data_IF_344066818930
#
_entry.id   IF_344066818930
#
_cell.length_a   1.000
_cell.length_b   1.000
_cell.length_c   1.000
_cell.angle_alpha   90.00
_cell.angle_beta   90.00
_cell.angle_gamma   90.00
#
_symmetry.space_group_name_H-M   'P 1'
#
loop_
_entity.id
_entity.type
_entity.pdbx_description
1 polymer ?
#
# COMPACT_ATOMS: atom_id res chain seq x y z
N UNK A 1 10.18 -7.86 12.95
CA UNK A 1 10.19 -6.95 12.46
C UNK A 1 9.50 -6.72 10.88
N UNK A 2 8.73 -5.67 11.40
CA UNK A 2 7.75 -5.27 9.58
C UNK A 2 7.34 -3.62 9.55
N UNK A 3 7.34 -3.69 7.96
CA UNK A 3 6.94 -2.10 7.91
C UNK A 3 5.89 -1.95 6.72
N UNK A 4 4.60 -1.42 6.71
CA UNK A 4 3.65 -0.55 6.35
C UNK A 4 3.76 0.74 6.08
N UNK A 5 3.80 1.75 4.83
CA UNK A 5 3.59 2.74 4.50
C UNK A 5 2.41 3.09 4.28
N UNK A 6 1.73 4.42 5.16
CA UNK A 6 0.21 4.30 5.04
C UNK A 6 0.17 5.33 3.67
N UNK A 7 -1.28 5.53 3.47
CA UNK A 7 -1.50 6.94 2.57
C UNK A 7 -1.28 7.88 3.59
N UNK A 8 -1.64 9.47 2.61
CA UNK A 8 -1.51 10.50 3.33
C UNK A 8 -1.21 11.58 1.93
N UNK A 9 -0.97 12.69 2.48
CA UNK A 9 -0.74 14.17 1.98
C UNK A 9 0.75 14.77 2.14
N UNK A 10 1.90 14.03 2.76
CA UNK A 10 3.08 14.85 2.69
C UNK A 10 3.90 15.05 1.62
N UNK A 11 4.49 16.39 1.52
CA UNK A 11 5.35 16.23 0.46
C UNK A 11 6.78 15.26 0.41
N UNK A 12 7.18 15.29 -0.76
CA UNK A 12 8.40 14.13 -1.12
C UNK A 12 9.59 14.34 -0.27
N UNK A 13 9.54 15.71 0.09
CA UNK A 13 10.92 16.79 0.09
C UNK A 13 11.35 17.18 1.34
N UNK A 14 10.09 16.89 2.58
CA UNK A 14 10.49 17.15 3.97
C UNK A 14 11.98 16.38 4.23
N UNK A 15 12.75 17.41 5.20
CA UNK A 15 13.53 16.61 5.38
C UNK A 15 13.34 15.96 7.00
N UNK A 16 13.82 14.73 7.03
CA UNK A 16 13.09 14.51 8.37
C UNK A 16 11.14 13.52 8.23
N UNK A 17 10.47 13.69 6.72
CA UNK A 17 9.85 13.57 6.63
C UNK A 17 9.79 11.97 6.37
N UNK A 18 8.39 11.61 5.93
CA UNK A 18 8.15 9.80 5.73
C UNK A 18 9.22 9.31 4.17
N UNK A 19 9.06 10.33 3.73
CA UNK A 19 9.65 9.90 2.17
C UNK A 19 11.25 9.63 2.69
N UNK A 20 12.09 10.24 3.84
CA UNK A 20 12.94 9.88 4.03
C UNK A 20 13.40 8.42 4.53
N UNK A 21 12.03 8.60 5.97
CA UNK A 21 11.95 7.28 6.39
C UNK A 21 11.78 5.77 5.90
N UNK A 22 10.82 6.09 4.49
CA UNK A 22 10.52 5.49 3.61
C UNK A 22 11.56 4.91 2.42
N UNK A 23 12.48 5.40 2.14
CA UNK A 23 13.38 5.33 1.37
C UNK A 23 14.83 4.53 2.67
N UNK A 24 14.79 4.78 3.19
CA UNK A 24 16.23 4.11 4.19
C UNK A 24 15.55 2.88 4.91
N UNK A 25 14.19 2.78 4.97
CA UNK A 25 13.40 1.32 5.28
C UNK A 25 13.03 0.72 4.13
N UNK A 26 13.01 0.93 2.80
CA UNK A 26 13.34 0.06 1.42
C UNK A 26 14.54 -0.21 0.72
N UNK A 27 15.76 0.48 1.48
CA UNK A 27 17.25 -0.25 1.08
C UNK A 27 17.54 -1.02 2.43
N UNK A 28 16.93 -0.76 3.62
CA UNK A 28 17.38 -1.72 4.96
C UNK A 28 16.24 -3.14 4.70
N UNK A 29 15.56 -2.83 4.05
CA UNK A 29 14.08 -4.84 3.97
C UNK A 29 15.08 -5.07 2.73
N UNK A 30 15.80 -4.40 2.10
CA UNK A 30 16.25 -5.19 0.52
C UNK A 30 17.37 -5.64 0.66
N UNK A 31 18.22 -5.24 1.97
CA UNK A 31 19.39 -5.55 2.06
C UNK A 31 19.36 -6.79 3.02
N UNK A 32 18.14 -6.84 3.85
CA UNK A 32 17.62 -8.08 5.14
C UNK A 32 17.07 -8.96 3.82
N UNK A 33 16.58 -8.85 3.18
CA UNK A 33 16.12 -10.25 2.02
C UNK A 33 17.28 -10.64 0.79
N UNK A 34 18.53 -9.69 0.89
CA UNK A 34 19.08 -9.99 0.08
C UNK A 34 20.26 -10.81 0.58
N UNK A 35 20.42 -10.77 2.17
CA UNK A 35 20.94 -11.77 3.19
C UNK A 35 20.56 -12.79 3.41
N UNK A 36 19.28 -13.01 2.69
CA UNK A 36 18.80 -14.47 2.72
C UNK A 36 17.40 -14.34 3.82
N UNK A 37 16.92 -13.49 4.99
CA UNK A 37 15.88 -13.25 5.23
C UNK A 37 14.91 -12.48 5.44
N UNK A 38 13.66 -13.28 5.62
CA UNK A 38 12.39 -12.75 5.21
C UNK A 38 11.62 -11.41 5.39
N UNK A 39 11.93 -10.20 5.23
CA UNK A 39 11.28 -8.83 5.36
C UNK A 39 10.25 -8.46 4.27
N UNK A 40 8.95 -8.59 4.56
CA UNK A 40 8.04 -7.77 3.53
C UNK A 40 7.83 -6.52 4.50
N UNK A 41 7.20 -5.78 3.03
CA UNK A 41 6.84 -4.49 2.81
C UNK A 41 5.16 -4.66 2.42
N UNK A 42 4.43 -3.34 2.68
CA UNK A 42 3.37 -3.25 2.31
C UNK A 42 3.15 -2.04 2.25
N UNK A 43 2.98 -1.18 1.11
CA UNK A 43 2.93 0.19 0.85
C UNK A 43 1.06 0.45 0.01
N UNK A 44 0.86 2.00 0.77
CA UNK A 44 -0.85 1.80 0.39
C UNK A 44 -0.99 3.76 -0.21
N UNK A 45 -1.22 3.61 -0.97
CA UNK A 45 -1.13 4.90 -1.17
C UNK A 45 -0.46 5.59 -1.65
N UNK A 46 -0.18 6.56 -0.67
CA UNK A 46 1.07 7.65 -0.79
C UNK A 46 2.19 6.67 -0.41
N UNK A 47 2.15 5.53 0.22
CA UNK A 47 3.22 4.56 0.39
C UNK A 47 3.67 3.76 -0.54
N UNK A 48 2.76 3.36 -1.90
CA UNK A 48 2.52 2.66 -2.95
C UNK A 48 3.88 3.81 -3.89
N UNK A 49 3.61 5.29 -3.93
CA UNK A 49 4.03 6.24 -4.28
C UNK A 49 4.85 6.23 -3.80
N UNK A 50 5.80 6.07 -2.51
CA UNK A 50 7.21 6.23 -1.66
C UNK A 50 8.35 4.85 -1.95
N UNK A 51 6.94 3.72 -2.27
CA UNK A 51 8.13 2.62 -2.60
C UNK A 51 8.71 2.67 -4.18
N UNK A 52 7.72 3.53 -5.42
CA UNK A 52 8.46 3.63 -6.53
C UNK A 52 9.77 4.13 -6.78
N UNK A 53 9.19 5.39 -5.98
CA UNK A 53 10.29 6.35 -5.92
C UNK A 53 11.60 5.97 -5.06
N UNK A 54 11.56 5.50 -4.15
CA UNK A 54 12.53 5.14 -3.40
C UNK A 54 13.47 4.06 -4.18
N UNK A 55 12.53 2.74 -5.50
CA UNK A 55 13.11 1.72 -5.78
C UNK A 55 14.22 2.47 -7.59
N UNK A 56 14.08 4.04 -7.64
CA UNK A 56 14.27 4.28 -8.81
C UNK A 56 15.54 5.33 -8.09
N UNK A 57 15.75 5.59 -7.15
CA UNK A 57 16.58 6.56 -6.34
C UNK A 57 16.10 8.20 -6.53
N UNK A 58 14.67 8.12 -5.45
CA UNK A 58 13.96 9.11 -5.32
C UNK A 58 13.63 9.72 -6.72
N UNK A 59 13.65 9.63 -7.42
CA UNK A 59 13.07 10.01 -8.88
C UNK A 59 11.54 9.76 -8.74
N UNK A 60 11.02 10.68 -9.39
CA UNK A 60 9.17 11.09 -9.52
C UNK A 60 8.44 10.23 -10.83
N UNK A 61 7.77 8.99 -10.38
CA UNK A 61 7.29 8.65 -11.93
C UNK A 61 5.74 8.76 -11.94
N UNK A 62 5.34 9.68 -11.13
CA UNK A 62 4.05 9.69 -11.23
C UNK A 62 3.72 11.07 -11.99
N UNK A 63 2.06 11.03 -12.58
CA UNK A 63 1.74 11.77 -13.34
C UNK A 63 0.21 12.25 -12.35
N UNK A 64 -0.15 13.52 -12.54
CA UNK A 64 -1.73 13.85 -12.48
C UNK A 64 -2.59 12.85 -13.01
N UNK A 65 -3.52 12.72 -11.58
CA UNK A 65 -4.75 11.98 -12.01
C UNK A 65 -5.88 12.20 -11.52
N UNK A 66 -6.98 11.71 -11.79
CA UNK A 66 -8.65 12.30 -11.51
C UNK A 66 -9.46 10.99 -10.63
N UNK A 67 -8.23 10.39 -9.57
CA UNK A 67 -8.70 9.45 -8.41
C UNK A 67 -9.17 9.89 -7.28
N UNK A 68 -9.84 10.99 -6.78
CA UNK A 68 -10.43 11.55 -6.13
C UNK A 68 -12.04 10.84 -5.74
N UNK A 69 -11.89 9.91 -4.59
CA UNK A 69 -13.66 9.53 -3.82
C UNK A 69 -13.87 9.05 -5.02
N UNK A 70 -13.25 7.82 -5.76
CA UNK A 70 -13.95 6.74 -6.31
C UNK A 70 -14.08 5.27 -5.72
N UNK A 71 -14.71 4.51 -5.84
CA UNK A 71 -14.79 2.73 -5.66
C UNK A 71 -14.86 2.11 -6.99
N UNK A 72 -13.71 1.30 -7.32
CA UNK A 72 -13.29 0.63 -8.61
C UNK A 72 -13.12 -0.79 -8.19
N UNK A 73 -13.42 -1.59 -9.30
CA UNK A 73 -13.44 -3.14 -9.10
C UNK A 73 -11.46 -2.73 -9.88
N UNK A 74 -11.15 -4.23 -9.13
CA UNK A 74 -9.74 -4.02 -9.91
C UNK A 74 -9.54 -4.47 -11.63
N UNK A 75 -8.58 -3.85 -12.41
CA UNK A 75 -8.51 -4.93 -13.67
C UNK A 75 -7.07 -5.40 -13.31
N UNK A 76 -7.48 -6.89 -13.64
CA UNK A 76 -5.94 -7.56 -13.47
C UNK A 76 -5.32 -7.90 -14.91
N UNK A 77 -3.98 -7.53 -15.02
CA UNK A 77 -3.38 -7.41 -16.27
C UNK A 77 -3.58 -9.04 -17.05
N UNK A 78 -3.58 -9.17 -18.17
CA UNK A 78 -3.83 -10.83 -18.75
C UNK A 78 -2.94 -11.63 -18.23
N UNK A 79 -1.25 -11.30 -18.53
CA UNK A 79 -0.62 -12.09 -17.81
C UNK A 79 -0.12 -12.30 -16.82
N UNK A 80 -0.67 -11.63 -15.57
CA UNK A 80 -0.61 -11.25 -14.23
C UNK A 80 -1.47 -12.69 -13.81
N UNK A 81 -2.27 -13.03 -14.53
CA UNK A 81 -3.12 -14.55 -13.61
C UNK A 81 -2.04 -15.63 -13.19
N UNK A 82 -1.63 -15.73 -14.24
CA UNK A 82 -0.53 -17.19 -13.55
C UNK A 82 1.04 -16.43 -12.70
N UNK A 83 1.62 -15.31 -13.56
CA UNK A 83 2.52 -14.81 -12.83
C UNK A 83 2.90 -13.77 -11.17
N UNK A 84 1.16 -13.43 -10.90
CA UNK A 84 1.62 -12.69 -10.07
C UNK A 84 1.64 -13.76 -8.71
N UNK A 85 2.19 -13.70 -7.46
CA UNK A 85 2.15 -14.85 -6.26
C UNK A 85 0.91 -14.31 -5.68
N UNK A 86 0.85 -12.93 -5.42
CA UNK A 86 -0.24 -12.26 -4.87
C UNK A 86 -1.43 -12.96 -5.11
N UNK A 87 -1.61 -13.12 -6.23
CA UNK A 87 -2.87 -13.36 -7.04
C UNK A 87 -3.92 -14.43 -7.28
N UNK A 88 -2.37 -15.33 -7.40
CA UNK A 88 -2.01 -16.82 -7.23
C UNK A 88 -2.74 -17.39 -6.18
N UNK A 89 -2.21 -16.95 -4.96
CA UNK A 89 -2.45 -17.42 -3.65
C UNK A 89 -3.98 -17.45 -3.38
N UNK A 90 -4.45 -15.97 -3.78
CA UNK A 90 -5.77 -15.55 -3.09
C UNK A 90 -7.11 -16.59 -3.40
N UNK A 91 -7.90 -16.39 -2.45
CA UNK A 91 -9.01 -17.23 -2.76
C UNK A 91 -9.37 -16.95 -3.78
N UNK A 92 -10.35 -17.78 -4.63
CA UNK A 92 -11.30 -17.39 -5.85
C UNK A 92 -11.89 -16.57 -5.55
N UNK A 93 -12.92 -16.76 -4.53
CA UNK A 93 -14.17 -15.56 -4.22
C UNK A 93 -13.77 -14.19 -4.12
N UNK A 94 -12.83 -14.20 -3.36
CA UNK A 94 -11.81 -12.85 -2.95
C UNK A 94 -11.65 -12.08 -4.45
N UNK A 95 -10.94 -12.63 -5.13
CA UNK A 95 -10.21 -12.81 -6.30
C UNK A 95 -11.55 -12.12 -7.48
N UNK A 96 -12.35 -12.70 -7.49
CA UNK A 96 -13.95 -13.01 -7.89
C UNK A 96 -14.42 -11.23 -7.89
N UNK A 97 -14.61 -11.54 -6.57
CA UNK A 97 -15.19 -9.31 -5.54
C UNK A 97 -14.29 -8.72 -6.37
N UNK A 98 -13.02 -8.56 -6.15
CA UNK A 98 -11.92 -7.54 -6.37
C UNK A 98 -11.81 -7.07 -7.83
N UNK A 99 -12.13 -8.18 -8.85
CA UNK A 99 -12.62 -8.07 -10.32
C UNK A 99 -13.68 -7.94 -10.71
N UNK A 100 -14.58 -8.05 -9.86
CA UNK A 100 -16.29 -7.85 -10.44
C UNK A 100 -17.13 -6.49 -9.44
N UNK A 101 -16.66 -6.19 -8.51
CA UNK A 101 -17.29 -5.28 -7.79
C UNK A 101 -16.16 -4.07 -7.78
N UNK A 102 -16.86 -2.75 -7.19
CA UNK A 102 -16.36 -0.98 -6.68
C UNK A 102 -16.29 -1.37 -5.71
N UNK A 103 -15.37 -2.53 -5.06
CA UNK A 103 -14.89 -2.40 -3.81
C UNK A 103 -13.56 -1.99 -3.15
N UNK A 104 -12.98 -1.31 -4.29
CA UNK A 104 -11.46 -0.66 -3.70
C UNK A 104 -11.49 1.40 -3.31
N UNK A 105 -11.76 1.80 -2.64
CA UNK A 105 -11.46 3.10 -2.30
C UNK A 105 -10.28 3.68 -2.80
N UNK A 106 -10.57 4.89 -3.85
CA UNK A 106 -9.65 5.58 -4.42
C UNK A 106 -9.49 6.77 -3.98
N UNK A 107 -8.51 7.59 -2.99
CA UNK A 107 -8.44 9.26 -3.19
C UNK A 107 -7.27 9.44 -2.86
N UNK A 108 -6.88 9.42 -4.95
CA UNK A 108 -5.69 9.84 -4.68
C UNK A 108 -5.41 11.25 -5.97
N UNK A 109 -4.55 11.88 -6.06
CA UNK A 109 -4.38 12.68 -7.65
C UNK A 109 -3.08 12.82 -7.93
N UNK A 110 -2.34 11.65 -7.71
CA UNK A 110 -1.19 11.47 -8.60
C UNK A 110 -1.26 9.44 -8.53
N UNK A 111 -0.66 9.52 -9.38
CA UNK A 111 -1.02 7.99 -10.41
C UNK A 111 0.25 7.60 -11.48
N UNK A 112 0.72 6.41 -11.16
CA UNK A 112 1.68 5.74 -12.11
C UNK A 112 1.05 4.88 -13.33
N UNK A 113 1.45 5.66 -14.66
CA UNK A 113 0.73 5.12 -15.69
C UNK A 113 2.26 3.89 -16.35
N UNK A 114 1.53 2.90 -17.13
CA UNK A 114 2.49 1.94 -17.67
C UNK A 114 3.31 2.16 -18.45
N UNK A 115 3.54 3.60 -19.02
CA UNK A 115 4.64 4.29 -19.54
C UNK A 115 5.31 4.81 -19.44
N UNK A 116 5.35 5.67 -17.87
CA UNK A 116 5.62 5.87 -17.03
C UNK A 116 6.92 4.47 -16.13
N UNK A 117 5.82 3.57 -15.97
CA UNK A 117 6.50 2.38 -15.09
C UNK A 117 7.65 1.87 -16.49
N UNK A 118 7.26 1.62 -17.37
CA UNK A 118 8.64 1.34 -17.71
C UNK A 118 9.82 1.85 -18.34
N UNK A 119 9.30 3.33 -18.87
CA UNK A 119 10.31 4.18 -19.16
C UNK A 119 10.89 4.52 -18.28
N UNK A 120 10.92 4.41 -17.18
CA UNK A 120 11.89 4.68 -15.71
C UNK A 120 12.32 3.85 -15.13
N UNK A 121 12.11 2.15 -15.96
CA UNK A 121 12.60 1.13 -15.48
C UNK A 121 12.08 0.19 -14.19
N UNK A 122 11.01 1.12 -13.71
CA UNK A 122 10.67 0.73 -12.55
C UNK A 122 9.85 -1.20 -12.76
N UNK A 123 9.52 -1.59 -14.07
CA UNK A 123 9.28 -3.07 -14.62
C UNK A 123 10.59 -3.92 -14.22
N UNK A 124 11.83 -3.49 -13.93
CA UNK A 124 12.90 -4.26 -13.60
C UNK A 124 12.80 -4.71 -12.60
N UNK A 125 12.19 -3.92 -11.81
CA UNK A 125 12.21 -4.83 -10.18
C UNK A 125 10.99 -4.80 -9.62
N UNK A 126 9.92 -4.54 -9.95
CA UNK A 126 8.48 -4.50 -9.65
C UNK A 126 7.65 -5.53 -10.91
N UNK A 127 6.61 -6.12 -10.76
CA UNK A 127 5.26 -6.48 -12.04
C UNK A 127 4.27 -5.59 -11.48
N UNK A 128 3.82 -4.69 -12.44
CA UNK A 128 2.57 -4.09 -12.48
C UNK A 128 1.48 -5.45 -12.41
N UNK A 129 0.62 -5.47 -11.64
CA UNK A 129 -0.29 -6.83 -11.61
C UNK A 129 -1.76 -5.93 -12.30
N UNK A 130 -2.18 -4.87 -11.63
CA UNK A 130 -3.50 -4.59 -11.68
C UNK A 130 -3.16 -3.03 -12.51
N UNK A 131 -4.68 -2.93 -12.90
CA UNK A 131 -4.33 -1.38 -13.49
C UNK A 131 -6.05 -1.03 -13.21
N UNK A 132 -6.20 0.47 -13.63
CA UNK A 132 -7.66 0.78 -13.51
C UNK A 132 -7.85 2.44 -14.33
N UNK A 133 -8.70 2.90 -14.38
CA UNK A 133 -8.92 4.07 -14.82
C UNK A 133 -9.24 5.21 -14.17
N UNK A 134 -9.04 6.67 -14.02
CA UNK A 134 -9.32 7.66 -13.40
C UNK A 134 -10.36 8.12 -14.04
N UNK A 135 -11.47 9.00 -13.56
CA UNK A 135 -12.47 9.80 -14.48
C UNK A 135 -12.29 10.84 -15.65
N UNK A 136 -10.83 10.76 -16.10
CA UNK A 136 -10.38 11.01 -17.38
C UNK A 136 -10.00 10.25 -18.19
N UNK A 137 -10.25 8.97 -17.97
CA UNK A 137 -10.15 7.42 -18.71
C UNK A 137 -8.54 7.14 -19.03
N UNK A 138 -7.89 8.40 -18.00
CA UNK A 138 -5.99 8.06 -17.60
C UNK A 138 -5.98 6.68 -17.27
N UNK A 139 -5.63 5.45 -17.72
CA UNK A 139 -5.10 4.29 -17.09
C UNK A 139 -3.90 4.75 -16.59
N UNK A 140 -4.02 4.16 -15.00
CA UNK A 140 -2.90 3.70 -13.93
C UNK A 140 -2.97 2.29 -13.34
N UNK A 141 -1.30 2.18 -12.85
CA UNK A 141 -1.35 1.07 -11.99
C UNK A 141 -2.04 0.89 -11.03
N UNK A 142 -2.40 0.16 -10.17
CA UNK A 142 -3.42 0.02 -9.15
C UNK A 142 -2.68 -1.04 -7.88
N UNK A 143 -1.97 -2.07 -8.64
CA UNK A 143 -1.04 -3.18 -8.03
C UNK A 143 0.30 -3.07 -8.44
N UNK A 144 0.85 -3.20 -7.76
CA UNK A 144 2.31 -3.77 -8.13
C UNK A 144 3.27 -4.75 -6.80
N UNK A 145 3.54 -5.71 -7.68
CA UNK A 145 4.59 -6.63 -6.44
C UNK A 145 5.65 -6.48 -6.87
N UNK A 146 7.10 -6.89 -6.28
CA UNK A 146 8.19 -6.82 -6.01
C UNK A 146 8.73 -8.34 -6.94
N UNK A 147 9.73 -8.44 -7.46
CA UNK A 147 10.11 -9.75 -8.65
C UNK A 147 10.69 -11.17 -7.42
N UNK A 148 11.25 -9.97 -6.37
CA UNK A 148 12.31 -11.03 -5.60
C UNK A 148 12.07 -10.37 -4.24
N UNK A 149 11.22 -9.82 -4.22
CA UNK A 149 11.22 -9.22 -2.34
C UNK A 149 9.40 -9.16 -2.40
N UNK A 150 9.30 -9.33 -1.05
CA UNK A 150 8.06 -9.71 -0.51
C UNK A 150 7.76 -8.40 -0.13
N UNK A 151 7.71 -7.41 -1.18
CA UNK A 151 6.80 -6.36 -1.24
C UNK A 151 5.78 -5.70 -2.33
N UNK A 152 4.72 -5.25 -1.75
CA UNK A 152 3.57 -5.23 -1.86
C UNK A 152 3.22 -3.72 -2.17
N UNK A 153 2.49 -3.04 -3.11
CA UNK A 153 2.27 -1.94 -3.28
C UNK A 153 0.72 -1.43 -3.96
N UNK A 154 -0.45 -0.87 -3.11
CA UNK A 154 -1.43 -0.87 -3.45
C UNK A 154 -1.80 0.41 -3.56
N UNK A 155 -2.40 0.97 -4.64
CA UNK A 155 -2.90 2.74 -4.66
C UNK A 155 -4.25 3.04 -4.44
N UNK A 156 -4.87 2.09 -3.79
CA UNK A 156 -6.22 1.91 -3.54
C UNK A 156 -6.33 1.97 -1.57
N UNK A 157 -7.24 2.32 -0.56
CA UNK A 157 -7.04 2.04 0.26
C UNK A 157 -8.14 0.95 1.04
N UNK A 158 -7.54 -0.24 1.14
CA UNK A 158 -8.13 -1.49 1.87
C UNK A 158 -8.97 -1.04 3.17
N UNK A 159 -8.12 0.23 4.40
CA UNK A 159 -8.66 0.42 5.36
C UNK A 159 -9.65 0.95 5.61
N UNK A 160 -9.57 1.76 4.57
CA UNK A 160 -11.18 2.38 4.61
C UNK A 160 -12.57 1.55 4.79
N UNK A 161 -12.74 0.89 4.24
CA UNK A 161 -13.70 0.13 3.80
C UNK A 161 -14.81 -0.31 5.30
N UNK A 162 -13.34 -0.91 6.25
CA UNK A 162 -13.92 -0.97 7.51
C UNK A 162 -14.22 0.23 8.49
N UNK A 163 -13.47 0.85 8.52
CA UNK A 163 -12.85 1.97 9.65
C UNK A 163 -12.87 3.51 9.64
N UNK A 164 -13.58 3.72 8.45
CA UNK A 164 -13.49 5.36 8.09
C UNK A 164 -15.12 5.48 7.20
N UNK A 165 -15.57 6.83 7.84
CA UNK A 165 -17.20 6.81 7.13
C UNK A 165 -17.94 8.61 6.35
N UNK A 166 -16.11 9.51 6.95
CA UNK A 166 -16.18 10.66 6.33
C UNK A 166 -16.07 10.62 4.17
N UNK A 167 -16.08 9.76 4.15
CA UNK A 167 -16.20 9.75 2.48
C UNK A 167 -16.64 8.22 2.08
N UNK A 168 -17.07 8.24 0.44
CA UNK A 168 -17.83 7.76 -0.04
C UNK A 168 -16.83 6.36 -0.29
N UNK A 169 -16.65 5.65 1.08
CA UNK A 169 -16.05 4.34 1.08
C UNK A 169 -16.91 3.24 0.96
N UNK A 170 -16.28 2.13 0.49
CA UNK A 170 -17.23 1.00 -0.11
C UNK A 170 -17.14 0.18 1.23
N UNK A 171 -18.74 -0.09 2.17
CA UNK A 171 -18.55 -0.65 3.03
C UNK A 171 -19.78 -2.27 3.22
N UNK A 172 -19.63 -2.64 2.26
CA UNK A 172 -20.46 -3.84 1.51
C UNK A 172 -19.81 -4.81 2.62
N UNK A 173 -20.69 -6.07 2.41
CA UNK A 173 -19.87 -7.41 3.03
C UNK A 173 -18.48 -7.38 1.89
N UNK A 174 -18.88 -7.59 1.07
CA UNK A 174 -17.82 -7.69 -0.32
C UNK A 174 -16.71 -7.25 -0.12
N UNK A 175 -16.90 -5.81 0.09
CA UNK A 175 -15.58 -4.56 0.32
C UNK A 175 -15.04 -4.48 1.59
N UNK A 176 -15.85 -5.17 2.60
CA UNK A 176 -15.10 -5.59 3.79
C UNK A 176 -13.95 -6.56 3.59
N UNK A 177 -14.59 -7.95 3.14
CA UNK A 177 -14.23 -9.31 3.26
C UNK A 177 -12.76 -9.41 1.85
N UNK A 178 -13.24 -8.59 0.91
CA UNK A 178 -12.07 -8.92 0.19
C UNK A 178 -11.08 -7.61 0.45
N UNK A 179 -11.17 -6.96 0.69
CA UNK A 179 -10.29 -5.56 1.38
C UNK A 179 -8.95 -6.47 3.04
N UNK A 180 -9.77 -7.27 3.59
CA UNK A 180 -9.49 -8.05 4.70
C UNK A 180 -7.87 -9.11 4.07
N UNK A 181 -7.71 -9.58 2.85
CA UNK A 181 -7.29 -10.47 2.44
C UNK A 181 -5.58 -9.47 2.67
N UNK A 182 -5.68 -8.52 1.79
CA UNK A 182 -4.59 -7.82 1.88
C UNK A 182 -3.50 -8.19 3.13
N UNK A 183 -4.27 -7.83 4.39
CA UNK A 183 -3.94 -7.72 5.67
C UNK A 183 -3.62 -8.90 6.02
N UNK A 184 -4.54 -9.92 6.11
CA UNK A 184 -4.24 -11.36 5.84
C UNK A 184 -2.77 -11.77 5.19
N UNK A 185 -2.65 -11.44 4.08
CA UNK A 185 -1.55 -11.75 3.52
C UNK A 185 -0.69 -11.36 4.05
N UNK A 186 0.11 -10.06 4.31
CA UNK A 186 0.88 -9.28 5.03
C UNK A 186 1.24 -9.63 6.53
N UNK A 187 0.51 -9.94 7.11
CA UNK A 187 0.82 -10.61 8.52
C UNK A 187 1.45 -12.11 8.02
N UNK A 188 0.58 -12.67 7.19
CA UNK A 188 1.32 -13.81 6.42
C UNK A 188 2.77 -14.25 6.02
N UNK A 189 2.96 -13.12 5.55
CA UNK A 189 4.65 -12.94 4.89
C UNK A 189 5.37 -12.41 6.34
N UNK A 190 4.55 -11.72 7.62
CA UNK A 190 5.72 -11.24 8.54
C UNK A 190 5.93 -12.51 9.90
N UNK A 191 4.87 -13.47 9.69
CA UNK A 191 5.29 -14.86 9.79
C UNK A 191 6.66 -15.71 9.69
N UNK A 192 7.44 -15.02 8.31
CA UNK A 192 8.04 -16.47 7.70
C UNK A 192 9.52 -15.53 8.26
N UNK A 193 9.62 -14.61 9.18
CA UNK A 193 10.77 -14.16 9.85
C UNK A 193 10.96 -14.40 11.12
N UNK A 194 11.75 -14.91 11.94
CA UNK A 194 12.11 -14.91 13.54
C UNK A 194 12.74 -13.39 13.99
N UNK A 195 12.56 -12.16 13.44
CA UNK A 195 13.03 -11.00 14.49
C UNK A 195 12.00 -10.77 15.49
N UNK A 196 12.83 -10.33 16.76
CA UNK A 196 12.26 -10.07 17.56
C UNK A 196 12.81 -8.62 18.43
N UNK A 197 12.09 -7.99 19.22
CA UNK A 197 12.91 -7.53 19.93
C UNK A 197 13.71 -7.87 20.97
N UNK A 198 14.76 -7.16 21.58
CA UNK A 198 15.67 -7.40 22.50
C UNK A 198 15.52 -8.07 23.28
N UNK A 199 14.50 -7.60 24.00
CA UNK A 199 13.53 -7.94 25.59
C UNK A 199 12.57 -7.12 25.58
N UNK A 200 11.44 -7.95 26.30
CA UNK A 200 9.92 -7.78 26.88
C UNK A 200 9.82 -6.16 27.28
N UNK A 201 10.79 -5.58 28.09
CA UNK A 201 10.32 -4.39 28.24
C UNK A 201 10.42 -3.16 26.63
N UNK A 202 11.26 -3.28 25.82
CA UNK A 202 11.72 -2.43 25.19
C UNK A 202 10.23 -2.82 24.30
N UNK A 203 9.64 -4.27 24.02
CA UNK A 203 8.65 -4.31 23.41
C UNK A 203 7.61 -3.68 23.53
N UNK A 204 7.41 -3.83 25.60
CA UNK A 204 5.86 -3.03 26.00
C UNK A 204 5.93 -1.40 25.92
N UNK A 205 7.50 -0.93 25.74
CA UNK A 205 7.75 0.69 25.79
C UNK A 205 7.40 1.12 24.02
N UNK A 206 7.48 0.11 22.95
CA UNK A 206 7.28 -0.01 21.57
C UNK A 206 5.83 0.07 20.63
N UNK A 207 4.78 -0.06 21.80
CA UNK A 207 3.82 -0.98 21.14
C UNK A 207 2.79 0.30 21.13
N UNK A 208 1.88 0.34 19.92
CA UNK A 208 1.18 1.02 19.88
C UNK A 208 0.20 1.47 21.10
N UNK A 209 -0.12 0.49 21.74
CA UNK A 209 -1.00 0.77 22.92
C UNK A 209 -0.78 1.69 24.04
N UNK A 210 0.45 2.21 23.73
CA UNK A 210 0.91 3.27 24.83
C UNK A 210 0.37 4.57 24.48
N UNK A 211 0.00 4.94 23.25
CA UNK A 211 -0.49 6.18 22.73
C UNK A 211 -1.68 6.51 22.46
N UNK A 212 -2.84 7.16 22.93
CA UNK A 212 -4.15 7.61 22.79
C UNK A 212 -4.29 8.08 21.01
N UNK A 213 -5.53 7.87 20.94
CA UNK A 213 -6.03 7.78 19.40
C UNK A 213 -7.14 9.54 20.24
N UNK A 214 -7.12 10.76 19.00
CA UNK A 214 -7.98 11.12 19.04
C UNK A 214 -9.25 11.11 18.02
N UNK A 215 -10.30 11.43 18.15
CA UNK A 215 -11.58 11.67 17.41
C UNK A 215 -11.63 12.54 16.66
N UNK A 216 -11.15 13.07 15.42
CA UNK A 216 -11.07 13.98 14.54
C UNK A 216 -12.15 13.80 13.50
N UNK A 217 -12.95 12.94 13.49
CA UNK A 217 -13.47 13.01 12.29
C UNK A 217 -14.83 14.00 12.40
N UNK A 218 -15.19 14.44 13.38
CA UNK A 218 -16.42 15.60 13.60
C UNK A 218 -15.73 16.73 13.36
N UNK A 219 -14.25 17.63 12.92
CA UNK A 219 -13.92 18.12 12.00
C UNK A 219 -14.19 18.30 10.91
N UNK A 220 -14.80 17.44 9.72
CA UNK A 220 -14.79 17.22 8.40
C UNK A 220 -13.08 17.09 8.45
N UNK A 221 -12.74 15.88 9.13
CA UNK A 221 -11.74 15.64 8.48
C UNK A 221 -11.37 14.01 7.83
N UNK A 222 -10.57 13.71 6.72
CA UNK A 222 -11.03 11.93 5.81
C UNK A 222 -10.58 11.07 6.93
N UNK A 223 -10.66 11.24 8.56
CA UNK A 223 -10.08 9.56 9.33
C UNK A 223 -11.10 10.19 10.53
N UNK A 224 -11.86 9.15 10.97
CA UNK A 224 -12.34 8.72 12.48
C UNK A 224 -11.72 9.17 13.56
N UNK A 225 -10.21 8.52 13.96
CA UNK A 225 -9.49 9.00 14.66
C UNK A 225 -7.75 8.70 13.98
N UNK A 226 -7.05 9.58 14.77
CA UNK A 226 -5.88 9.60 14.63
C UNK A 226 -4.79 9.69 15.67
N UNK A 227 -3.62 9.16 15.71
CA UNK A 227 -2.45 8.58 16.86
C UNK A 227 -1.41 10.76 16.41
N UNK A 228 -1.43 11.31 17.39
CA UNK A 228 -0.08 11.69 17.06
C UNK A 228 0.96 11.89 18.23
N UNK A 229 1.65 12.20 17.58
CA UNK A 229 2.96 12.03 17.92
C UNK A 229 3.75 13.13 18.24
N UNK A 230 4.80 13.56 19.39
CA UNK A 230 5.52 14.79 19.59
C UNK A 230 6.85 14.42 18.80
N UNK A 231 7.23 15.43 18.22
CA UNK A 231 8.96 15.10 18.12
C UNK A 231 9.44 15.01 19.33
#
# INVERSE_FOLDING_TARGET
>A
MVFWFPGGGSAFDISFGISQSTNEIFHISKQINDDGDHFPILGICLGFELLLIASIDGKNPLTHCNSNDMNLPLNLIPSMEEKSVLFKTMPKDVRNILLTEPVTANHHSKCITQQNFTSMKLDQFWNSITVNKDLNNLTFISITEAKNYPFVGLQFHPEKNAYEWEKNDPHSWSAIYSARYFYDWFVNECRQNNHRYINNSTLKNELIYNYPTTYVGKLNYTFEEVYFFSE
#
